data_IF_508042622833
#
_entry.id   IF_508042622833
#
_cell.length_a   1.000
_cell.length_b   1.000
_cell.length_c   1.000
_cell.angle_alpha   90.00
_cell.angle_beta   90.00
_cell.angle_gamma   90.00
#
_symmetry.space_group_name_H-M   'P 1'
#
loop_
_entity.id
_entity.type
_entity.pdbx_description
1 polymer ?
#
# COMPACT_ATOMS: atom_id res chain seq x y z
N UNK A 1 21.06 1.14 -12.03
CA UNK A 1 20.08 2.44 -12.07
C UNK A 1 19.15 1.30 -11.51
N UNK A 2 18.20 2.56 -10.80
CA UNK A 2 16.79 1.68 -9.90
C UNK A 2 15.70 1.31 -11.01
N UNK A 3 15.50 2.35 -12.12
CA UNK A 3 14.88 1.92 -13.03
C UNK A 3 14.76 0.67 -14.21
N UNK A 4 16.17 0.46 -14.12
CA UNK A 4 16.85 -1.22 -14.54
C UNK A 4 16.01 -2.09 -13.93
N UNK A 5 16.49 -2.11 -12.61
CA UNK A 5 15.72 -2.97 -11.35
C UNK A 5 14.53 -3.58 -11.89
N UNK A 6 13.63 -2.42 -11.23
CA UNK A 6 12.36 -2.70 -12.02
C UNK A 6 11.52 -3.13 -12.90
N UNK A 7 12.57 -2.53 -14.18
CA UNK A 7 12.00 -2.95 -15.54
C UNK A 7 12.84 -4.43 -15.97
N UNK A 8 13.63 -4.61 -15.25
CA UNK A 8 14.62 -6.24 -15.35
C UNK A 8 13.68 -7.55 -15.98
N UNK A 9 12.81 -8.04 -15.09
CA UNK A 9 11.67 -8.78 -15.16
C UNK A 9 10.62 -9.01 -16.41
N UNK A 10 10.53 -7.54 -17.20
CA UNK A 10 10.12 -7.37 -18.35
C UNK A 10 10.95 -7.67 -19.30
N UNK A 11 12.04 -7.08 -19.43
CA UNK A 11 13.37 -7.04 -20.34
C UNK A 11 13.54 -8.57 -20.80
N UNK A 12 13.71 -9.38 -19.95
CA UNK A 12 13.76 -10.75 -19.84
C UNK A 12 13.18 -11.69 -19.36
N UNK A 13 11.33 -11.33 -19.62
CA UNK A 13 10.58 -11.96 -19.81
C UNK A 13 10.50 -12.80 -21.60
N UNK A 14 10.68 -13.72 -21.55
CA UNK A 14 10.37 -14.77 -23.16
C UNK A 14 8.42 -14.74 -23.30
N UNK A 15 8.03 -14.00 -22.78
CA UNK A 15 6.48 -13.76 -22.81
C UNK A 15 5.25 -14.86 -22.35
N UNK A 16 6.34 -15.77 -21.71
CA UNK A 16 5.44 -16.72 -20.84
C UNK A 16 5.80 -16.83 -19.22
N UNK A 17 6.09 -15.58 -18.50
CA UNK A 17 6.48 -14.69 -17.22
C UNK A 17 5.61 -14.98 -16.83
N UNK A 18 5.72 -15.94 -15.07
CA UNK A 18 4.50 -16.13 -13.98
C UNK A 18 4.50 -14.87 -13.52
N UNK A 19 3.03 -14.13 -13.48
CA UNK A 19 2.48 -12.97 -12.55
C UNK A 19 3.04 -13.09 -11.25
N UNK A 20 3.03 -14.13 -10.45
CA UNK A 20 3.64 -14.65 -9.32
C UNK A 20 5.40 -14.28 -9.23
N UNK A 21 5.86 -14.86 -10.29
CA UNK A 21 7.48 -14.43 -10.10
C UNK A 21 7.79 -12.84 -10.29
N UNK A 22 7.01 -12.32 -11.24
CA UNK A 22 7.18 -10.89 -10.75
C UNK A 22 6.75 -10.00 -10.02
N UNK A 23 5.22 -10.32 -9.04
CA UNK A 23 5.27 -9.72 -8.01
C UNK A 23 6.15 -10.70 -6.51
N UNK A 24 6.79 -11.22 -6.59
CA UNK A 24 7.51 -11.74 -5.96
C UNK A 24 9.22 -11.23 -5.86
N UNK A 25 9.61 -11.26 -6.96
CA UNK A 25 10.84 -10.62 -7.19
C UNK A 25 10.82 -8.77 -6.98
N UNK A 26 9.56 -8.26 -7.40
CA UNK A 26 9.18 -6.54 -6.84
C UNK A 26 9.17 -6.67 -5.65
N UNK A 27 8.87 -7.32 -5.00
CA UNK A 27 8.73 -7.60 -3.25
C UNK A 27 9.92 -7.37 -2.49
N UNK A 28 10.55 -8.58 -2.80
CA UNK A 28 12.26 -8.57 -2.71
C UNK A 28 12.95 -7.20 -2.82
N UNK A 29 12.51 -6.82 -3.96
CA UNK A 29 13.30 -5.57 -4.21
C UNK A 29 12.88 -4.42 -3.31
N UNK A 30 12.36 -4.16 -3.28
CA UNK A 30 10.62 -3.23 -2.77
C UNK A 30 11.29 -3.28 -1.26
N UNK A 31 11.43 -4.31 -0.78
CA UNK A 31 12.17 -4.55 1.00
C UNK A 31 13.74 -4.47 0.37
N UNK A 32 14.23 -4.51 -0.16
CA UNK A 32 15.67 -4.38 -0.64
C UNK A 32 16.21 -2.74 -0.33
N UNK A 33 15.16 -2.24 -1.48
CA UNK A 33 15.52 -0.74 -1.59
C UNK A 33 15.12 0.28 -0.28
N UNK A 34 14.35 -0.74 0.70
CA UNK A 34 13.88 -0.18 1.73
C UNK A 34 14.84 -0.62 2.82
N UNK A 35 15.29 -1.76 2.46
CA UNK A 35 16.87 -1.78 3.89
C UNK A 35 18.16 -0.82 3.04
N UNK A 36 18.32 -0.65 2.13
CA UNK A 36 18.86 0.20 1.79
C UNK A 36 19.03 2.09 2.42
N UNK A 37 17.60 2.10 2.36
CA UNK A 37 16.80 3.68 2.25
C UNK A 37 17.52 3.82 3.69
N UNK A 38 17.20 2.65 4.54
CA UNK A 38 18.03 2.85 6.55
C UNK A 38 19.48 2.94 6.87
N UNK A 39 20.12 2.02 5.75
CA UNK A 39 21.38 1.76 5.96
C UNK A 39 22.27 3.07 5.22
N UNK A 40 21.60 3.31 4.20
CA UNK A 40 22.04 4.98 3.09
C UNK A 40 21.74 6.21 3.48
N UNK A 41 20.35 6.50 4.70
CA UNK A 41 20.20 7.26 4.61
C UNK A 41 19.33 8.01 3.63
N UNK A 42 18.96 7.56 2.10
CA UNK A 42 18.43 8.07 1.00
C UNK A 42 16.92 7.97 1.50
N UNK A 43 16.62 9.29 1.74
CA UNK A 43 15.24 9.15 2.01
C UNK A 43 13.98 9.21 0.96
N UNK A 44 14.48 9.09 -0.32
CA UNK A 44 13.98 9.37 -1.65
C UNK A 44 13.54 7.86 -2.18
N UNK A 45 14.83 6.69 -1.69
CA UNK A 45 14.87 5.25 -2.15
C UNK A 45 13.10 4.96 -2.16
N UNK A 46 12.59 4.99 -1.29
CA UNK A 46 11.18 4.65 -0.94
C UNK A 46 9.77 4.87 -1.51
N UNK A 47 10.27 6.05 -1.72
CA UNK A 47 9.31 7.22 -3.08
C UNK A 47 9.22 6.79 -3.81
N UNK A 48 10.75 6.02 -4.31
CA UNK A 48 10.49 5.80 -6.25
C UNK A 48 10.40 4.73 -5.81
N UNK A 49 10.46 3.43 -5.08
CA UNK A 49 10.15 2.10 -5.32
C UNK A 49 8.01 2.25 -4.68
N UNK A 50 7.59 3.05 -3.89
CA UNK A 50 6.55 2.97 -4.31
C UNK A 50 5.56 3.55 -5.53
N UNK A 51 5.81 4.66 -6.37
CA UNK A 51 5.82 4.99 -7.52
C UNK A 51 5.74 3.75 -8.75
N UNK A 52 7.00 2.74 -8.57
CA UNK A 52 6.71 1.91 -9.38
C UNK A 52 6.58 0.33 -9.17
N UNK A 53 6.32 0.54 -8.19
CA UNK A 53 5.32 -0.97 -7.66
C UNK A 53 4.11 -0.93 -7.60
N UNK A 54 3.67 0.45 -7.49
CA UNK A 54 2.00 0.62 -7.81
C UNK A 54 1.42 1.01 -9.42
N UNK A 55 2.61 1.57 -9.96
CA UNK A 55 2.49 1.40 -11.16
C UNK A 55 2.35 0.41 -11.96
N UNK A 56 3.47 -0.81 -11.82
CA UNK A 56 3.36 -2.21 -12.13
C UNK A 56 1.89 -2.96 -11.43
N UNK A 57 1.56 -2.50 -10.38
CA UNK A 57 -0.19 -3.61 -9.98
C UNK A 57 -1.15 -2.67 -10.84
N UNK A 58 -1.03 -1.41 -10.75
CA UNK A 58 -2.19 -0.70 -11.77
C UNK A 58 -2.24 -1.10 -13.12
N UNK A 59 -0.89 -1.44 -13.94
CA UNK A 59 -1.36 -2.22 -14.85
C UNK A 59 -1.71 -3.69 -15.28
N UNK A 60 -1.52 -4.25 -13.97
CA UNK A 60 -1.82 -5.51 -14.16
C UNK A 60 -3.21 -5.96 -13.60
N UNK A 61 -3.57 -4.65 -12.82
CA UNK A 61 -5.38 -4.53 -12.57
C UNK A 61 -5.86 -4.30 -13.64
N UNK A 62 -5.44 -3.61 -14.17
CA UNK A 62 -5.91 -3.18 -15.64
C UNK A 62 -6.39 -4.59 -16.44
N UNK A 63 -5.23 -5.27 -16.56
CA UNK A 63 -5.33 -6.74 -17.20
C UNK A 63 -6.30 -7.89 -16.71
N UNK A 64 -6.34 -7.40 -15.23
CA UNK A 64 -6.90 -8.92 -14.67
C UNK A 64 -8.56 -8.38 -14.31
N UNK A 65 -9.11 -6.91 -14.69
CA UNK A 65 -10.22 -6.94 -14.82
C UNK A 65 -10.62 -6.97 -16.36
N UNK A 66 -9.88 -6.89 -17.45
CA UNK A 66 -10.02 -7.32 -18.84
C UNK A 66 -10.17 -9.15 -18.53
N UNK A 67 -9.68 -9.96 -17.91
CA UNK A 67 -9.00 -11.71 -18.02
C UNK A 67 -10.19 -12.39 -17.36
N UNK A 68 -11.21 -11.41 -16.19
CA UNK A 68 -12.23 -12.36 -15.40
C UNK A 68 -11.85 -13.42 -14.63
N UNK A 69 -10.70 -13.68 -14.35
CA UNK A 69 -10.02 -14.82 -13.63
C UNK A 69 -9.90 -14.51 -12.11
N UNK A 70 -11.02 -15.18 -11.41
CA UNK A 70 -11.35 -14.98 -9.84
C UNK A 70 -9.58 -15.51 -9.21
N UNK A 71 -9.42 -16.39 -9.75
CA UNK A 71 -7.47 -16.76 -8.80
C UNK A 71 -6.96 -16.19 -9.18
N UNK A 72 -6.87 -15.44 -10.15
CA UNK A 72 -5.10 -14.24 -10.60
C UNK A 72 -5.55 -13.09 -10.04
N UNK A 73 -7.06 -12.42 -9.42
CA UNK A 73 -7.53 -11.51 -8.30
C UNK A 73 -7.09 -11.53 -7.08
N UNK A 74 -7.22 -12.64 -6.74
CA UNK A 74 -7.16 -13.39 -5.44
C UNK A 74 -5.40 -13.25 -5.14
N UNK A 75 -4.75 -13.41 -6.05
CA UNK A 75 -3.20 -13.79 -5.54
C UNK A 75 -2.83 -12.60 -5.38
N UNK A 76 -3.64 -11.14 -6.79
CA UNK A 76 -2.90 -10.22 -6.88
C UNK A 76 -3.56 -9.14 -5.47
N UNK A 77 -4.80 -9.42 -5.10
CA UNK A 77 -5.40 -9.13 -3.72
C UNK A 77 -4.09 -9.07 -2.69
N UNK A 78 -3.78 -10.47 -2.67
CA UNK A 78 -2.26 -11.07 -1.43
C UNK A 78 -0.92 -10.39 -2.19
N UNK A 79 -1.03 -9.33 -3.11
CA UNK A 79 0.53 -9.09 -3.19
C UNK A 79 0.18 -7.36 -2.72
N UNK A 80 -1.42 -7.05 -3.30
CA UNK A 80 -1.64 -5.37 -3.09
C UNK A 80 -1.82 -5.40 -1.27
N UNK A 81 -2.01 -6.50 -1.00
CA UNK A 81 -2.03 -6.64 1.02
C UNK A 81 -0.47 -6.60 1.16
N UNK A 82 0.19 -7.07 0.94
CA UNK A 82 1.62 -7.62 0.94
C UNK A 82 2.42 -5.80 0.77
N UNK A 83 1.93 -5.47 -0.39
CA UNK A 83 3.09 -3.74 -0.57
C UNK A 83 2.40 -3.22 0.42
N UNK A 84 0.97 -2.98 0.86
CA UNK A 84 0.14 -1.80 1.71
C UNK A 84 0.99 -2.19 2.91
N UNK A 85 1.21 -3.40 3.50
CA UNK A 85 2.58 -3.74 4.68
C UNK A 85 3.91 -3.11 4.62
N UNK A 86 4.37 -3.38 3.02
CA UNK A 86 5.58 -2.51 3.11
C UNK A 86 6.31 -1.16 3.38
N UNK A 87 5.23 -0.67 2.22
CA UNK A 87 5.06 0.90 2.37
C UNK A 87 4.61 1.33 3.80
N UNK A 88 3.97 0.91 4.84
CA UNK A 88 3.91 1.11 6.57
C UNK A 88 5.27 1.04 7.08
N UNK A 89 6.13 0.19 6.57
CA UNK A 89 7.22 0.09 7.05
C UNK A 89 8.28 1.16 7.35
N UNK A 90 8.27 2.52 6.78
CA UNK A 90 8.67 3.41 6.78
C UNK A 90 8.45 3.98 7.97
N UNK A 91 7.21 4.30 8.40
CA UNK A 91 6.74 4.49 9.74
C UNK A 91 7.69 4.15 10.83
N UNK A 92 8.28 3.00 10.97
CA UNK A 92 8.67 2.15 12.25
C UNK A 92 10.48 2.68 11.87
N UNK A 93 10.85 2.77 10.75
CA UNK A 93 12.41 3.67 10.65
C UNK A 93 12.70 4.81 11.18
N UNK A 94 11.44 6.15 11.82
CA UNK A 94 11.44 6.89 11.99
C UNK A 94 12.19 7.29 13.62
N UNK A 95 11.33 6.06 14.00
CA UNK A 95 11.73 5.57 15.82
C UNK A 95 13.36 5.42 15.70
N UNK A 96 14.00 5.22 14.82
CA UNK A 96 15.44 5.69 14.89
C UNK A 96 16.44 6.78 14.97
N UNK A 97 15.62 7.88 14.98
CA UNK A 97 16.09 9.15 15.72
C UNK A 97 16.80 9.69 13.98
N UNK A 98 16.67 9.68 12.77
CA UNK A 98 16.72 10.32 12.00
C UNK A 98 16.19 11.43 11.91
N UNK A 99 17.46 12.44 11.15
CA UNK A 99 16.57 13.95 11.37
C UNK A 99 15.34 14.00 10.07
N UNK A 100 13.96 14.52 10.79
CA UNK A 100 12.98 14.21 9.90
C UNK A 100 12.41 15.46 9.30
N UNK A 101 12.93 16.39 9.21
CA UNK A 101 12.69 18.10 8.72
C UNK A 101 12.31 17.82 7.21
N UNK A 102 13.23 16.93 6.37
CA UNK A 102 13.11 16.66 4.92
C UNK A 102 11.73 15.33 5.01
N UNK A 103 12.43 14.66 5.27
CA UNK A 103 11.64 13.25 4.97
C UNK A 103 10.22 13.21 5.57
N UNK A 104 9.51 14.04 6.24
CA UNK A 104 8.53 13.93 6.97
C UNK A 104 7.02 14.20 5.67
N UNK A 105 7.54 14.89 4.94
CA UNK A 105 6.44 15.51 3.72
C UNK A 105 6.55 14.02 2.72
N UNK A 106 7.24 13.46 2.20
CA UNK A 106 7.05 12.34 1.50
C UNK A 106 6.98 11.24 1.93
N UNK A 107 6.80 11.17 3.31
CA UNK A 107 6.32 10.04 4.13
C UNK A 107 4.44 9.86 3.92
N UNK A 108 4.46 11.49 4.52
CA UNK A 108 2.68 11.17 4.92
C UNK A 108 2.51 11.45 3.59
N UNK A 109 3.16 11.40 2.55
CA UNK A 109 2.44 11.79 0.98
C UNK A 109 2.25 9.80 0.99
N UNK A 110 3.36 9.18 0.74
CA UNK A 110 3.06 8.09 0.70
C UNK A 110 2.49 7.23 1.36
N UNK A 111 1.76 7.64 3.03
CA UNK A 111 1.38 6.81 3.80
C UNK A 111 -0.22 6.60 3.52
N UNK A 112 -0.55 8.32 3.27
CA UNK A 112 -2.06 8.28 2.77
C UNK A 112 -2.35 8.15 1.52
N UNK A 113 -1.37 8.22 0.28
CA UNK A 113 -1.52 7.61 -1.16
C UNK A 113 -1.62 6.37 -0.75
N UNK A 114 -0.52 5.53 -0.11
CA UNK A 114 -1.02 4.15 -0.06
C UNK A 114 -2.06 3.33 0.66
N UNK A 115 -2.57 4.03 1.62
CA UNK A 115 -4.00 3.62 2.12
C UNK A 115 -5.44 3.72 1.28
N UNK A 116 -4.99 4.94 0.13
CA UNK A 116 -5.89 5.14 -0.57
C UNK A 116 -6.12 3.82 -1.59
N UNK A 117 -4.73 4.16 -2.61
CA UNK A 117 -4.75 3.17 -3.68
C UNK A 117 -5.17 1.40 -3.08
N UNK A 118 -4.58 1.46 -1.79
CA UNK A 118 -5.15 0.28 -1.21
C UNK A 118 -6.81 -0.32 -0.91
N UNK A 119 -7.27 0.72 -0.61
CA UNK A 119 -8.78 0.54 -0.90
C UNK A 119 -9.46 0.28 -2.11
N UNK A 120 -8.74 1.45 -2.70
CA UNK A 120 -8.98 1.42 -4.52
C UNK A 120 -9.10 0.05 -5.07
N UNK A 121 -7.79 -0.56 -5.07
CA UNK A 121 -7.16 -1.56 -5.69
C UNK A 121 -7.70 -3.29 -5.18
N UNK A 122 -7.87 -3.10 -3.85
CA UNK A 122 -8.26 -4.23 -2.81
C UNK A 122 -10.18 -4.15 -3.38
N UNK A 123 -10.99 -3.00 -3.38
CA UNK A 123 -12.34 -3.28 -3.53
C UNK A 123 -12.13 -3.66 -5.35
N UNK A 124 -11.58 -3.34 -6.01
CA UNK A 124 -11.71 -3.67 -7.25
C UNK A 124 -11.48 -5.50 -7.44
N UNK A 125 -10.36 -5.90 -7.02
CA UNK A 125 -9.79 -7.18 -6.95
C UNK A 125 -11.02 -7.85 -6.37
N UNK A 126 -11.64 -7.23 -4.85
CA UNK A 126 -13.06 -8.05 -4.57
C UNK A 126 -13.87 -8.36 -5.03
N UNK A 127 -14.40 -7.42 -5.77
CA UNK A 127 -15.92 -6.98 -6.90
C UNK A 127 -15.00 -8.20 -7.88
N UNK A 128 -14.04 -8.14 -8.23
CA UNK A 128 -13.54 -9.67 -9.64
C UNK A 128 -13.57 -10.89 -9.22
N UNK A 129 -13.65 -10.76 -7.46
CA UNK A 129 -13.87 -12.18 -6.58
C UNK A 129 -15.54 -12.23 -6.77
N UNK A 130 -15.94 -11.79 -7.19
CA UNK A 130 -17.78 -11.90 -7.06
C UNK A 130 -17.85 -11.78 -5.43
N UNK A 131 -17.46 -10.57 -5.00
CA UNK A 131 -17.61 -10.19 -2.84
C UNK A 131 -18.73 -9.37 -3.37
N UNK A 132 -19.68 -9.11 -2.51
CA UNK A 132 -20.17 -8.21 -2.06
C UNK A 132 -19.67 -6.59 -2.06
N UNK A 133 -20.45 -5.52 -2.57
CA UNK A 133 -20.18 -4.07 -2.12
C UNK A 133 -20.01 -4.13 -0.67
N UNK A 134 -20.40 -4.52 0.31
CA UNK A 134 -20.06 -4.73 1.59
C UNK A 134 -18.54 -4.87 1.92
N UNK A 135 -18.03 -5.98 1.28
CA UNK A 135 -16.83 -6.37 1.24
C UNK A 135 -15.84 -5.00 1.21
N UNK A 136 -15.94 -4.35 0.38
CA UNK A 136 -15.02 -2.94 0.35
C UNK A 136 -15.60 -2.30 1.49
N UNK A 137 -16.42 -2.24 1.96
CA UNK A 137 -16.71 -1.40 3.46
C UNK A 137 -15.66 -1.98 4.94
N UNK A 138 -15.83 -3.42 4.86
CA UNK A 138 -14.91 -3.87 5.68
C UNK A 138 -13.69 -3.65 5.49
N UNK A 139 -12.83 -4.05 4.42
CA UNK A 139 -11.34 -3.35 3.50
C UNK A 139 -11.43 -2.11 4.25
N UNK A 140 -12.39 -0.67 4.20
CA UNK A 140 -12.23 0.30 4.55
C UNK A 140 -12.09 0.37 5.63
N UNK A 141 -12.89 -0.89 7.00
CA UNK A 141 -12.77 -0.73 8.01
C UNK A 141 -11.29 -1.38 9.03
N UNK A 142 -11.15 -2.40 8.03
CA UNK A 142 -9.54 -3.11 8.58
C UNK A 142 -8.28 -1.54 8.02
N UNK A 143 -8.10 -0.97 7.30
CA UNK A 143 -7.69 0.43 6.81
C UNK A 143 -7.50 1.04 7.99
N UNK A 144 -8.96 1.45 8.34
CA UNK A 144 -8.95 1.91 9.34
C UNK A 144 -8.73 1.75 10.61
N UNK A 145 -8.52 0.69 11.26
CA UNK A 145 -7.56 -0.25 12.23
C UNK A 145 -6.84 -0.03 12.12
N UNK A 146 -5.66 -0.90 11.16
CA UNK A 146 -4.60 -0.46 10.90
C UNK A 146 -3.61 1.06 10.88
N UNK A 147 -4.39 2.17 10.48
CA UNK A 147 -3.82 3.14 11.26
C UNK A 147 -4.08 3.46 12.63
N UNK A 148 -5.62 3.50 13.13
CA UNK A 148 -5.39 3.45 14.45
C UNK A 148 -4.19 2.82 15.29
N UNK A 149 -3.90 1.71 14.97
CA UNK A 149 -2.42 0.48 15.33
C UNK A 149 -1.69 1.55 15.61
N UNK A 150 -1.56 2.12 14.11
CA UNK A 150 0.18 3.33 14.14
C UNK A 150 -0.22 4.45 14.78
N UNK A 151 -1.48 5.24 14.90
CA UNK A 151 -1.77 6.24 15.76
C UNK A 151 -1.43 6.05 17.22
N UNK A 152 -1.70 4.88 18.05
CA UNK A 152 -1.73 4.34 19.03
C UNK A 152 -0.28 4.35 19.86
N UNK A 153 0.58 3.56 18.60
CA UNK A 153 2.00 3.25 18.68
C UNK A 153 2.81 4.37 18.50
N UNK A 154 2.04 5.26 17.91
CA UNK A 154 3.49 6.82 17.59
C UNK A 154 2.96 7.49 18.83
N UNK A 155 1.86 7.66 19.36
CA UNK A 155 1.43 8.01 20.69
C UNK A 155 2.30 7.86 21.82
N UNK A 156 2.72 6.32 21.61
CA UNK A 156 3.19 5.82 23.04
C UNK A 156 4.97 5.67 22.50
N UNK A 157 5.20 5.90 21.48
CA UNK A 157 6.52 5.82 21.28
C UNK A 157 7.54 7.33 21.31
N UNK A 158 6.75 8.54 20.60
CA UNK A 158 7.17 9.92 20.76
C UNK A 158 6.72 10.79 20.83
N UNK A 159 6.62 12.27 21.38
CA UNK A 159 5.59 12.96 21.77
C UNK A 159 5.97 13.98 20.61
N UNK A 160 7.60 14.19 19.96
CA UNK A 160 7.42 15.10 18.16
C UNK A 160 6.87 14.89 17.39
N UNK A 161 6.10 13.84 17.09
CA UNK A 161 5.60 13.46 15.70
C UNK A 161 3.96 14.07 15.76
N UNK A 162 3.86 15.19 16.01
CA UNK A 162 2.16 15.60 16.44
C UNK A 162 1.70 15.80 15.20
N UNK A 163 2.25 15.81 13.84
CA UNK A 163 1.86 16.23 12.34
C UNK A 163 1.43 14.80 11.87
N UNK A 164 2.39 13.82 12.05
CA UNK A 164 2.20 12.48 11.41
C UNK A 164 0.74 11.71 12.29
N UNK A 165 0.93 11.68 13.40
CA UNK A 165 -0.25 11.23 14.34
C UNK A 165 -1.46 11.96 14.09
N UNK A 166 -1.40 13.50 13.67
CA UNK A 166 -2.68 14.27 13.05
C UNK A 166 -3.53 14.12 11.71
N UNK A 167 -2.51 13.22 11.17
CA UNK A 167 -2.12 13.01 9.47
C UNK A 167 -3.38 11.45 9.62
N UNK A 168 -2.37 10.38 10.66
CA UNK A 168 -2.93 9.09 11.01
C UNK A 168 -4.16 9.28 11.52
N UNK A 169 -4.63 9.76 12.16
CA UNK A 169 -6.30 10.41 12.99
C UNK A 169 -6.57 10.61 12.07
N UNK A 170 -6.31 11.28 11.32
CA UNK A 170 -7.33 12.15 9.94
C UNK A 170 -7.84 10.93 8.82
N UNK A 171 -6.92 10.32 8.81
CA UNK A 171 -7.15 8.94 7.58
C UNK A 171 -7.96 7.79 8.71
N UNK A 172 -7.73 7.35 10.13
CA UNK A 172 -8.84 6.66 10.50
C UNK A 172 -10.34 6.94 10.78
N UNK A 173 -10.44 8.18 10.32
CA UNK A 173 -12.08 9.17 10.48
C UNK A 173 -12.22 9.39 9.05
N UNK A 174 -11.57 9.33 8.04
CA UNK A 174 -12.06 9.46 6.51
C UNK A 174 -12.62 7.74 6.61
N UNK A 175 -11.56 6.90 7.05
CA UNK A 175 -12.06 5.50 6.27
C UNK A 175 -13.10 5.09 7.27
N UNK A 176 -13.01 5.55 8.18
CA UNK A 176 -14.60 5.22 9.27
C UNK A 176 -16.01 5.73 8.66
N UNK A 177 -15.38 7.14 8.09
CA UNK A 177 -16.87 7.37 7.31
C UNK A 177 -17.22 7.10 6.00
N UNK A 178 -16.04 6.50 5.25
CA UNK A 178 -16.17 5.82 4.06
C UNK A 178 -17.02 4.31 4.65
N UNK A 179 -16.63 3.60 5.53
CA UNK A 179 -17.17 2.23 5.75
C UNK A 179 -18.87 2.29 6.44
N UNK A 180 -19.36 3.72 6.93
CA UNK A 180 -20.65 3.85 7.39
C UNK A 180 -21.43 3.38 6.27
N UNK A 181 -21.25 4.91 4.64
CA UNK A 181 -22.26 4.17 3.80
C UNK A 181 -22.60 2.87 2.95
N UNK A 182 -20.86 2.68 2.98
CA UNK A 182 -21.06 1.73 2.20
C UNK A 182 -21.70 0.29 2.91
N UNK A 183 -22.23 0.15 4.39
CA UNK A 183 -22.46 -0.72 5.01
C UNK A 183 -24.15 -0.56 5.15
N UNK A 184 -24.41 0.40 4.78
CA UNK A 184 -26.04 1.00 5.17
C UNK A 184 -26.52 0.78 4.10
N UNK A 185 -26.00 0.72 2.88
CA UNK A 185 -26.58 1.02 1.13
C UNK A 185 -26.85 -0.32 0.56
N UNK A 186 -27.04 -0.88 1.65
CA UNK A 186 -27.70 -2.49 1.86
C UNK A 186 -29.13 -2.96 1.74
N UNK A 187 -29.87 -1.57 2.77
CA UNK A 187 -31.19 -1.63 3.29
C UNK A 187 -32.07 -0.88 3.52
N UNK A 188 -31.78 1.01 2.63
CA UNK A 188 -32.73 1.91 2.10
C UNK A 188 -32.61 2.53 0.61
N UNK A 189 -33.18 1.31 -0.37
CA UNK A 189 -33.70 1.69 -1.35
C UNK A 189 -34.40 0.94 -1.83
#
# INVERSE_FOLDING_TARGET
SLVGGFLAPFIVSSGEGSYLVLFTYVSILTLGMFGLSIYKKWGELPMISFVFTWLIMGIFLLFSYTSSSTVISGHLFLFTTLFYFIFLLPVFSILRGEDMRTMSRGLVFVIITNNFIYLLSGALFLRNMGWSFKASGLLSLFIALVNLGLVLWLWKSRKDYKFLVYTTLGLVLTFVSITVPIQLDGNYI
#
